data_IF_656075828101
#
_entry.id   IF_656075828101
#
_cell.length_a   1.000
_cell.length_b   1.000
_cell.length_c   1.000
_cell.angle_alpha   90.00
_cell.angle_beta   90.00
_cell.angle_gamma   90.00
#
_symmetry.space_group_name_H-M   'P 1'
#
loop_
_entity.id
_entity.type
_entity.pdbx_description
1 polymer ?
#
# COMPACT_ATOMS: atom_id res chain seq x y z
N UNK A 1 7.96 -7.82 17.99
CA UNK A 1 7.12 -7.59 17.45
C UNK A 1 7.15 -7.51 15.42
N UNK A 2 5.63 -8.11 15.41
CA UNK A 2 5.88 -8.00 13.82
C UNK A 2 5.54 -6.88 13.25
N UNK A 3 5.68 -6.62 11.67
CA UNK A 3 4.92 -5.70 10.86
C UNK A 3 4.76 -6.57 9.56
N UNK A 4 3.51 -5.69 8.72
CA UNK A 4 2.95 -5.91 7.49
C UNK A 4 4.09 -6.02 6.55
N UNK A 5 4.78 -7.10 5.48
CA UNK A 5 5.48 -6.62 4.30
C UNK A 5 4.89 -7.95 3.40
N UNK A 6 5.37 -7.89 2.26
CA UNK A 6 5.25 -9.15 1.27
C UNK A 6 6.89 -9.28 0.50
N UNK A 7 6.85 -10.61 -0.41
CA UNK A 7 7.58 -10.79 -1.21
C UNK A 7 7.18 -10.58 -2.81
N UNK A 8 8.55 -11.15 -3.57
CA UNK A 8 8.17 -10.45 -4.61
C UNK A 8 7.23 -11.52 -5.77
N UNK A 9 6.46 -12.14 -4.89
CA UNK A 9 5.59 -12.72 -5.13
C UNK A 9 4.07 -12.18 -4.91
N UNK A 10 4.20 -11.24 -4.77
CA UNK A 10 3.70 -9.93 -3.84
C UNK A 10 2.29 -11.01 -3.54
N UNK A 11 3.30 -11.63 -2.17
CA UNK A 11 2.31 -12.61 -0.98
C UNK A 11 2.74 -11.97 0.13
N UNK A 12 1.64 -11.21 1.05
CA UNK A 12 1.43 -11.02 2.55
C UNK A 12 2.18 -11.68 3.39
N UNK A 13 2.64 -10.96 4.46
CA UNK A 13 3.79 -11.65 5.10
C UNK A 13 3.97 -11.08 6.44
N UNK A 14 4.14 -11.37 7.65
CA UNK A 14 4.39 -10.97 8.36
C UNK A 14 6.03 -11.04 8.66
N UNK A 15 6.50 -9.80 9.20
CA UNK A 15 8.02 -10.07 9.32
C UNK A 15 8.03 -9.08 10.72
N UNK A 16 9.67 -9.63 11.45
CA UNK A 16 10.19 -9.24 12.54
C UNK A 16 10.60 -7.33 12.33
N UNK A 17 10.11 -6.88 13.56
CA UNK A 17 9.71 -5.11 12.72
C UNK A 17 11.54 -5.47 12.99
N UNK A 18 12.06 -4.08 11.93
CA UNK A 18 13.84 -3.41 12.35
C UNK A 18 14.05 -3.23 12.72
N UNK A 19 15.06 -3.02 13.27
CA UNK A 19 15.83 -1.98 14.43
C UNK A 19 15.65 -0.36 14.32
N UNK A 20 15.68 0.21 12.73
CA UNK A 20 15.26 0.97 12.82
C UNK A 20 13.98 1.80 13.11
N UNK A 21 13.13 0.92 13.47
CA UNK A 21 11.45 1.29 13.93
C UNK A 21 11.53 1.25 15.49
N UNK A 22 12.42 0.69 16.28
CA UNK A 22 12.94 0.30 17.35
C UNK A 22 13.17 1.90 17.80
N UNK A 23 14.51 2.05 17.34
CA UNK A 23 15.32 3.52 17.87
C UNK A 23 14.22 4.13 17.38
N UNK A 24 13.19 5.05 16.35
CA UNK A 24 12.39 5.88 15.80
C UNK A 24 11.85 6.17 16.96
N UNK A 25 10.71 5.20 18.04
CA UNK A 25 10.38 4.67 19.02
C UNK A 25 10.84 4.89 20.72
N UNK A 26 12.38 5.06 20.47
CA UNK A 26 13.07 5.28 21.54
C UNK A 26 12.68 3.77 22.46
N UNK A 27 12.62 2.85 21.73
CA UNK A 27 12.08 1.51 22.46
C UNK A 27 11.32 1.28 23.07
N UNK A 28 10.46 2.40 23.15
CA UNK A 28 8.76 1.96 24.15
C UNK A 28 8.09 1.37 22.29
N UNK A 29 7.38 0.40 22.96
CA UNK A 29 6.68 -0.55 22.86
C UNK A 29 4.90 -0.56 22.64
N UNK A 30 4.93 0.78 23.49
CA UNK A 30 3.21 1.25 23.13
C UNK A 30 2.94 2.30 22.08
N UNK A 31 4.03 2.75 21.53
CA UNK A 31 4.07 3.76 20.56
C UNK A 31 3.49 2.71 19.09
N UNK A 32 3.12 3.77 17.71
CA UNK A 32 2.45 3.35 17.16
C UNK A 32 3.78 2.41 15.94
N UNK A 33 3.83 1.62 15.15
CA UNK A 33 4.63 1.18 14.15
C UNK A 33 4.30 0.84 12.67
N UNK A 34 4.92 1.78 12.03
CA UNK A 34 5.00 2.15 10.76
C UNK A 34 5.52 0.80 10.19
N UNK A 35 4.17 0.43 8.89
CA UNK A 35 3.99 -1.12 8.37
C UNK A 35 3.46 -0.35 6.70
N UNK A 36 4.96 -1.49 5.98
CA UNK A 36 4.84 -1.40 5.20
C UNK A 36 3.43 -1.60 3.96
N UNK A 37 2.59 -2.01 4.70
CA UNK A 37 1.63 -3.51 4.22
C UNK A 37 1.08 -3.17 5.55
N UNK A 38 -0.68 -3.15 5.15
CA UNK A 38 -1.75 -4.00 5.86
C UNK A 38 -2.15 -5.41 5.57
N UNK A 39 -2.92 -5.91 6.62
CA UNK A 39 -2.80 -7.54 6.46
C UNK A 39 -4.45 -7.67 5.77
N UNK A 40 -5.11 -6.21 5.73
CA UNK A 40 -6.26 -6.80 4.61
C UNK A 40 -7.84 -5.77 5.58
N UNK A 41 -7.83 -7.13 6.67
CA UNK A 41 -9.23 -7.37 6.88
C UNK A 41 -9.72 -6.52 8.03
N UNK A 42 -8.75 -5.69 8.75
CA UNK A 42 -8.72 -4.92 10.07
C UNK A 42 -7.93 -3.71 9.84
N UNK A 43 -8.67 -2.23 9.88
CA UNK A 43 -8.60 -0.91 9.44
C UNK A 43 -8.85 0.03 9.78
N UNK A 44 -8.70 1.57 10.06
CA UNK A 44 -8.92 2.64 10.27
C UNK A 44 -8.83 3.43 9.23
N UNK A 45 -9.62 3.98 8.90
CA UNK A 45 -9.20 5.41 7.92
C UNK A 45 -10.28 6.26 8.16
N UNK A 46 -10.12 7.58 7.83
CA UNK A 46 -10.93 8.53 7.44
C UNK A 46 -11.69 8.56 6.10
N UNK A 47 -12.88 8.96 6.19
CA UNK A 47 -13.82 8.76 5.17
C UNK A 47 -13.56 9.25 3.97
N UNK A 48 -13.03 10.79 4.43
CA UNK A 48 -13.13 11.95 3.24
C UNK A 48 -11.50 11.45 2.76
N UNK A 49 -10.35 11.06 2.99
CA UNK A 49 -8.94 10.52 3.26
C UNK A 49 -9.20 8.90 1.86
N UNK A 50 -9.98 8.13 2.46
CA UNK A 50 -9.98 6.96 1.79
C UNK A 50 -10.98 7.30 0.51
N UNK A 51 -11.74 8.31 0.33
CA UNK A 51 -12.49 8.78 -0.74
C UNK A 51 -11.69 9.11 -1.78
N UNK A 52 -10.68 10.27 -1.39
CA UNK A 52 -9.62 11.08 -1.68
C UNK A 52 -8.66 10.35 -2.69
N UNK A 53 -8.25 8.93 -1.71
CA UNK A 53 -6.83 8.01 -2.65
C UNK A 53 -7.82 7.65 -3.52
N UNK A 54 -8.94 7.09 -3.38
CA UNK A 54 -9.71 6.56 -4.68
C UNK A 54 -9.87 5.49 -4.57
N UNK A 55 -11.14 4.83 -3.02
CA UNK A 55 -11.45 3.65 -2.58
C UNK A 55 -10.37 3.03 -3.13
N UNK A 56 -10.87 1.04 -2.86
CA UNK A 56 -10.55 0.20 -3.71
C UNK A 56 -10.70 -0.03 -5.41
N UNK A 57 -9.73 -0.50 -6.10
CA UNK A 57 -10.00 -0.95 -7.10
C UNK A 57 -11.02 -1.60 -7.90
N UNK A 58 -12.43 -0.94 -8.08
CA UNK A 58 -13.60 -1.13 -8.54
C UNK A 58 -13.44 -2.40 -9.43
N UNK A 59 -12.47 -2.58 -10.28
CA UNK A 59 -11.96 -3.92 -11.52
C UNK A 59 -11.51 -5.25 -10.52
N UNK A 60 -11.02 -5.03 -9.38
CA UNK A 60 -10.69 -6.17 -8.70
C UNK A 60 -11.88 -6.85 -8.28
N UNK A 61 -11.24 -8.22 -8.06
CA UNK A 61 -12.51 -9.24 -8.51
C UNK A 61 -12.33 -10.33 -6.76
N UNK A 62 -13.51 -10.20 -5.95
CA UNK A 62 -13.67 -10.94 -4.92
C UNK A 62 -12.18 -10.97 -3.88
N UNK A 63 -11.17 -11.56 -4.32
CA UNK A 63 -10.63 -11.69 -2.75
C UNK A 63 -8.85 -11.68 -3.75
N UNK A 64 -7.79 -10.98 -2.68
CA UNK A 64 -6.79 -11.18 -3.01
C UNK A 64 -5.99 -9.86 -3.47
N UNK A 65 -4.46 -9.49 -3.37
CA UNK A 65 -4.21 -7.96 -3.77
C UNK A 65 -4.33 -6.90 -3.15
N UNK A 66 -5.97 -6.74 -2.87
CA UNK A 66 -6.38 -5.50 -2.40
C UNK A 66 -5.96 -4.79 -1.72
N UNK A 67 -4.98 -5.73 -0.20
CA UNK A 67 -4.67 -4.73 0.86
C UNK A 67 -2.93 -4.29 0.08
N UNK A 68 -2.48 -4.93 -0.58
CA UNK A 68 -1.30 -4.53 -0.99
C UNK A 68 -1.50 -3.64 -1.95
N UNK A 69 -2.09 -3.52 -2.96
CA UNK A 69 -2.45 -2.40 -3.77
C UNK A 69 -3.46 -1.23 -3.10
N UNK A 70 -3.79 -1.26 -1.96
CA UNK A 70 -4.33 -0.19 -1.43
C UNK A 70 -3.04 0.45 -0.49
N UNK A 71 -1.93 -0.69 0.03
CA UNK A 71 -0.94 -0.26 0.94
C UNK A 71 -0.08 0.81 0.04
N UNK A 72 0.04 0.09 -1.23
CA UNK A 72 1.31 0.99 -1.87
C UNK A 72 0.83 2.57 -1.92
N UNK A 73 -0.17 2.74 -2.51
CA UNK A 73 -1.38 3.84 -2.68
C UNK A 73 -1.21 4.52 -1.43
N UNK A 74 -1.37 3.77 -0.73
CA UNK A 74 -1.16 5.02 0.62
C UNK A 74 0.08 5.67 0.90
N UNK A 75 0.96 4.81 0.30
CA UNK A 75 2.37 5.21 1.14
C UNK A 75 3.44 6.44 -0.08
N UNK A 76 2.44 5.78 -1.35
CA UNK A 76 3.24 6.75 -2.22
C UNK A 76 2.59 7.53 -2.83
N UNK A 77 1.42 7.93 -2.11
CA UNK A 77 0.52 9.25 -2.30
C UNK A 77 0.53 10.34 -1.20
N UNK A 78 1.51 9.65 -0.34
CA UNK A 78 2.13 10.47 0.71
C UNK A 78 1.52 9.92 2.43
N UNK A 79 0.75 8.92 2.56
CA UNK A 79 -0.20 8.65 3.58
C UNK A 79 0.99 7.98 4.23
N UNK A 80 0.64 7.55 5.45
CA UNK A 80 1.36 6.24 6.50
C UNK A 80 0.47 5.37 7.04
N UNK A 81 0.80 4.35 7.14
CA UNK A 81 -0.09 2.92 7.53
C UNK A 81 0.98 2.57 8.85
N UNK A 82 0.27 2.46 9.96
CA UNK A 82 0.35 2.34 11.51
C UNK A 82 0.08 1.29 11.73
N UNK A 83 0.40 0.13 12.86
CA UNK A 83 0.18 -0.89 13.58
C UNK A 83 0.03 -0.04 14.78
N UNK A 84 -1.16 0.29 15.71
CA UNK A 84 -1.66 1.00 16.85
C UNK A 84 -1.49 -0.67 17.83
N UNK A 85 -0.52 -0.53 18.51
CA UNK A 85 -0.04 -1.76 19.28
C UNK A 85 -1.19 -1.86 20.60
N UNK A 86 -1.87 -0.81 20.99
CA UNK A 86 -2.77 -0.33 21.87
C UNK A 86 -3.91 -0.95 21.91
N UNK A 87 -4.38 -0.84 20.41
CA UNK A 87 -5.38 -1.71 20.00
C UNK A 87 -5.48 -2.63 19.50
N UNK A 88 -6.25 -3.69 19.99
CA UNK A 88 -6.57 -4.90 19.80
C UNK A 88 -7.40 -5.71 19.55
N UNK A 89 -7.46 -6.48 18.23
CA UNK A 89 -8.54 -7.35 17.89
C UNK A 89 -8.03 -8.54 17.54
N UNK A 90 -9.13 -9.58 17.86
CA UNK A 90 -8.89 -10.79 17.59
C UNK A 90 -9.53 -11.31 16.31
N UNK A 91 -8.46 -12.17 15.28
CA UNK A 91 -9.18 -12.61 14.08
C UNK A 91 -8.93 -14.20 14.25
N UNK A 92 -9.85 -14.70 14.00
CA UNK A 92 -9.67 -16.53 13.59
C UNK A 92 -9.27 -16.95 12.32
N UNK A 93 -8.33 -17.15 12.21
CA UNK A 93 -7.68 -17.64 11.38
C UNK A 93 -7.97 -18.87 10.65
N UNK A 94 -8.54 -19.10 9.35
CA UNK A 94 -8.67 -19.98 8.55
C UNK A 94 -8.06 -20.89 7.81
N UNK A 95 -7.98 -21.62 7.43
CA UNK A 95 -6.73 -22.80 6.82
C UNK A 95 -7.52 -22.85 4.92
N UNK A 96 -8.73 -22.46 4.47
CA UNK A 96 -8.93 -22.78 3.43
C UNK A 96 -10.23 -21.72 3.37
N UNK A 97 -10.27 -21.09 1.90
CA UNK A 97 -11.18 -20.02 1.78
C UNK A 97 -12.60 -20.90 1.57
N UNK A 98 -13.40 -20.26 2.54
CA UNK A 98 -15.03 -21.33 2.72
C UNK A 98 -16.02 -21.28 1.27
N UNK A 99 -15.70 -20.66 0.18
CA UNK A 99 -16.49 -20.23 -0.76
C UNK A 99 -15.72 -20.58 -2.36
N UNK A 100 -16.49 -21.10 -3.26
CA UNK A 100 -15.96 -21.87 -4.78
C UNK A 100 -15.96 -20.27 -5.15
N UNK A 101 -14.62 -20.17 -6.01
CA UNK A 101 -14.16 -18.81 -6.89
C UNK A 101 -14.80 -19.61 -8.46
N UNK A 102 -15.35 -18.58 -8.71
CA UNK A 102 -15.74 -18.79 -10.29
C UNK A 102 -14.05 -18.12 -11.06
N UNK A 103 -13.64 -19.28 -11.98
CA UNK A 103 -12.71 -19.45 -12.73
C UNK A 103 -11.77 -20.30 -12.13
N UNK A 104 -11.43 -20.19 -10.58
CA UNK A 104 -10.56 -20.85 -9.88
C UNK A 104 -10.00 -19.71 -9.10
N UNK A 105 -9.16 -20.11 -7.77
CA UNK A 105 -7.98 -19.17 -7.69
C UNK A 105 -7.45 -18.43 -7.54
N UNK A 106 -6.98 -19.31 -8.48
CA UNK A 106 -5.58 -18.49 -9.33
C UNK A 106 -5.58 -17.59 -10.04
N UNK A 107 -7.32 -17.88 -11.14
CA UNK A 107 -7.47 -16.84 -12.18
C UNK A 107 -7.26 -15.07 -11.32
N UNK A 108 -8.23 -15.56 -10.34
CA UNK A 108 -8.44 -13.95 -9.65
C UNK A 108 -7.42 -13.32 -8.84
N UNK A 109 -6.64 -14.24 -8.16
CA UNK A 109 -5.40 -13.78 -7.75
C UNK A 109 -4.90 -13.06 -8.34
N UNK A 110 -4.20 -14.03 -9.52
CA UNK A 110 -3.10 -13.23 -10.82
C UNK A 110 -4.26 -11.69 -11.52
N UNK A 111 -5.42 -12.14 -11.69
CA UNK A 111 -5.81 -11.01 -12.25
C UNK A 111 -6.04 -9.36 -11.64
N UNK A 112 -6.51 -9.85 -10.21
CA UNK A 112 -5.95 -8.56 -8.90
C UNK A 112 -4.36 -8.12 -8.89
N UNK A 113 -3.79 -9.29 -8.98
CA UNK A 113 -2.32 -8.88 -8.84
C UNK A 113 -1.90 -8.31 -9.98
N UNK A 114 -1.95 -9.06 -10.77
CA UNK A 114 -1.70 -8.27 -12.41
C UNK A 114 -1.87 -6.83 -12.38
N UNK A 115 -3.28 -6.43 -12.02
CA UNK A 115 -3.48 -4.98 -12.20
C UNK A 115 -2.45 -4.29 -10.85
N UNK A 116 -2.49 -4.36 -9.59
CA UNK A 116 -1.29 -3.89 -8.91
C UNK A 116 -0.06 -3.27 -9.19
N UNK A 117 0.02 -4.89 -10.25
CA UNK A 117 1.91 -4.97 -10.20
C UNK A 117 2.31 -4.02 -11.48
N UNK A 118 0.63 -3.89 -12.34
CA UNK A 118 1.21 -2.61 -13.57
C UNK A 118 1.04 -1.61 -12.93
N UNK A 119 0.18 -1.10 -12.47
CA UNK A 119 0.04 0.60 -11.35
C UNK A 119 0.57 1.22 -10.41
N UNK A 120 1.63 0.26 -10.04
CA UNK A 120 2.54 0.29 -8.57
C UNK A 120 3.98 0.24 -8.46
N UNK A 121 4.07 -0.61 -9.73
CA UNK A 121 5.76 -1.34 -9.63
C UNK A 121 6.36 -1.10 -10.09
N UNK A 122 6.41 -0.06 -11.25
CA UNK A 122 6.91 0.43 -12.81
C UNK A 122 7.14 -0.78 -13.17
N UNK A 123 9.16 -0.27 -13.15
CA UNK A 123 10.01 -1.35 -13.83
C UNK A 123 10.12 -2.52 -12.64
N UNK A 124 9.92 -2.57 -11.42
CA UNK A 124 10.25 -3.67 -10.87
C UNK A 124 9.16 -4.69 -10.97
N UNK A 125 7.78 -4.37 -11.69
CA UNK A 125 6.88 -5.69 -12.10
C UNK A 125 7.77 -7.03 -13.25
N UNK A 126 9.12 -6.50 -13.74
CA UNK A 126 9.61 -7.17 -14.42
C UNK A 126 9.93 -8.45 -13.39
N UNK A 127 10.34 -8.67 -12.26
CA UNK A 127 10.69 -9.26 -11.29
C UNK A 127 9.10 -9.77 -10.63
N UNK A 128 8.67 -9.80 -10.52
CA UNK A 128 7.12 -10.48 -10.47
C UNK A 128 5.97 -11.21 -12.22
N UNK A 129 6.85 -10.82 -12.84
CA UNK A 129 6.60 -11.15 -13.93
C UNK A 129 7.55 -12.58 -14.53
N UNK A 130 8.59 -12.67 -13.90
CA UNK A 130 9.64 -13.33 -13.97
C UNK A 130 9.66 -14.70 -13.13
N UNK A 131 9.01 -14.49 -11.95
CA UNK A 131 8.79 -15.32 -11.11
C UNK A 131 7.49 -16.03 -11.56
N UNK A 132 6.18 -15.22 -12.51
CA UNK A 132 5.07 -15.69 -12.87
C UNK A 132 5.01 -15.58 -13.94
N UNK A 133 5.48 -16.70 -14.81
CA UNK A 133 4.97 -15.90 -16.63
C UNK A 133 4.01 -16.15 -16.70
N UNK A 134 3.37 -16.95 -16.32
CA UNK A 134 1.48 -17.03 -16.56
C UNK A 134 0.65 -15.58 -16.32
N UNK A 135 1.15 -14.87 -15.69
CA UNK A 135 0.25 -13.71 -14.78
C UNK A 135 0.59 -12.45 -16.31
N UNK A 136 1.74 -12.65 -17.28
CA UNK A 136 1.68 -12.18 -18.33
C UNK A 136 0.77 -12.23 -19.45
N UNK A 137 0.21 -13.62 -19.27
CA UNK A 137 -1.06 -14.02 -20.64
C UNK A 137 -2.05 -13.85 -20.19
N UNK A 138 -2.62 -13.38 -18.82
CA UNK A 138 -3.70 -13.16 -18.50
C UNK A 138 -4.90 -11.74 -18.84
N UNK A 139 -5.53 -11.73 -19.83
CA UNK A 139 -6.00 -10.20 -20.41
C UNK A 139 -6.79 -9.48 -19.74
N UNK A 140 -6.05 -8.39 -19.09
CA UNK A 140 -6.60 -7.89 -18.21
C UNK A 140 -7.17 -6.69 -19.07
N UNK A 141 -8.04 -5.88 -18.16
CA UNK A 141 -9.14 -4.80 -18.58
C UNK A 141 -8.41 -3.73 -18.02
N UNK A 142 -8.70 -2.62 -19.24
CA UNK A 142 -7.87 -1.34 -18.92
C UNK A 142 -7.36 -1.24 -17.33
N UNK A 143 -6.58 -0.69 -17.38
CA UNK A 143 -6.18 0.16 -16.03
C UNK A 143 -5.74 1.52 -16.06
N UNK A 144 -6.34 2.22 -17.22
CA UNK A 144 -6.25 4.00 -17.34
C UNK A 144 -7.19 4.95 -15.97
N UNK A 145 -8.15 3.97 -15.52
CA UNK A 145 -8.55 5.16 -14.50
C UNK A 145 -7.98 5.18 -13.45
N UNK A 146 -6.96 4.28 -13.24
CA UNK A 146 -5.91 4.05 -12.48
C UNK A 146 -4.64 4.62 -12.63
N UNK A 147 -4.42 4.97 -13.76
CA UNK A 147 -3.20 5.87 -14.07
C UNK A 147 -3.67 6.93 -14.57
N UNK A 148 -3.35 8.26 -13.46
CA UNK A 148 -3.60 9.70 -13.77
C UNK A 148 -2.58 10.57 -14.07
N UNK A 149 -2.26 10.33 -15.58
CA UNK A 149 -1.45 10.83 -16.70
C UNK A 149 -1.29 12.26 -16.18
N UNK A 150 -2.48 13.24 -15.88
CA UNK A 150 -2.59 14.74 -15.45
C UNK A 150 -1.94 15.18 -13.95
N UNK A 151 -1.36 13.96 -13.32
CA UNK A 151 -0.89 13.84 -12.22
C UNK A 151 -0.09 15.28 -12.01
N UNK A 152 -0.56 15.87 -10.61
CA UNK A 152 0.88 17.45 -10.79
C UNK A 152 2.31 16.52 -9.87
N UNK A 153 2.17 15.13 -9.67
CA UNK A 153 3.13 14.90 -9.20
C UNK A 153 4.34 14.46 -10.01
N UNK A 154 6.13 15.35 -9.42
CA UNK A 154 6.68 15.23 -10.74
C UNK A 154 7.28 13.64 -10.72
N UNK A 155 7.31 13.37 -11.90
CA UNK A 155 7.61 11.71 -12.28
C UNK A 155 9.24 11.62 -11.55
N UNK A 156 10.13 12.74 -11.36
CA UNK A 156 11.67 12.61 -10.75
C UNK A 156 11.32 13.66 -9.68
N UNK A 157 11.84 12.77 -8.46
CA UNK A 157 12.04 13.83 -7.55
C UNK A 157 13.20 13.18 -6.57
N UNK A 158 13.46 13.96 -5.27
CA UNK A 158 14.78 13.00 -4.47
C UNK A 158 13.93 12.88 -3.16
N UNK A 159 12.78 13.90 -3.08
CA UNK A 159 12.39 13.65 -1.59
C UNK A 159 10.65 13.43 -1.47
N UNK A 160 9.76 13.51 -1.38
CA UNK A 160 8.16 14.07 -1.44
C UNK A 160 7.70 13.84 0.11
N UNK A 161 7.15 15.12 0.13
CA UNK A 161 6.58 15.12 2.02
C UNK A 161 6.79 16.20 2.61
N UNK A 162 6.40 16.59 3.55
CA UNK A 162 7.00 17.77 4.37
C UNK A 162 8.79 18.20 4.56
N UNK A 163 8.48 19.50 4.49
CA UNK A 163 9.70 20.07 4.97
C UNK A 163 9.94 20.79 6.48
N UNK A 164 10.31 19.62 7.46
CA UNK A 164 10.40 20.25 8.20
C UNK A 164 11.69 20.77 8.87
N UNK A 165 11.77 22.26 9.92
CA UNK A 165 13.12 21.91 10.50
C UNK A 165 13.91 21.18 11.72
N UNK A 166 15.00 20.98 11.75
CA UNK A 166 15.53 19.80 12.15
C UNK A 166 15.33 20.59 14.41
N UNK A 167 15.39 22.05 13.95
CA UNK A 167 15.67 22.54 14.92
C UNK A 167 14.56 22.90 15.69
N UNK A 168 13.25 22.61 15.77
CA UNK A 168 12.11 22.91 15.75
C UNK A 168 10.96 21.95 15.14
N UNK A 169 10.57 21.10 16.35
CA UNK A 169 9.85 19.76 15.38
C UNK A 169 8.49 20.30 14.83
N UNK A 170 7.79 21.87 15.35
CA UNK A 170 6.48 22.07 14.74
C UNK A 170 6.76 22.79 14.09
N UNK A 171 7.62 23.28 13.22
CA UNK A 171 7.63 24.03 12.01
C UNK A 171 8.04 23.31 10.76
N UNK A 172 7.13 23.66 9.89
CA UNK A 172 7.42 23.02 8.31
C UNK A 172 7.48 24.18 7.25
N UNK A 173 7.92 23.89 6.27
CA UNK A 173 7.69 25.32 5.22
C UNK A 173 6.03 24.54 4.52
N UNK A 174 5.67 26.04 4.55
CA UNK A 174 4.56 26.69 3.47
C UNK A 174 4.30 27.20 3.09
N UNK A 175 3.09 27.11 2.11
CA UNK A 175 3.52 28.24 1.02
C UNK A 175 2.37 29.85 1.23
N UNK A 176 1.86 29.14 2.50
CA UNK A 176 1.31 30.62 3.05
C UNK A 176 -0.23 30.85 2.03
N UNK A 177 -0.34 30.12 1.58
CA UNK A 177 -1.43 30.22 0.12
C UNK A 177 -1.02 31.30 -0.64
N UNK A 178 0.44 31.59 -0.54
CA UNK A 178 0.71 31.96 -1.92
C UNK A 178 0.54 31.53 -2.98
N UNK A 179 0.08 31.69 -4.65
CA UNK A 179 -0.06 31.17 -5.57
C UNK A 179 1.26 31.32 -6.32
N UNK A 180 1.90 30.80 -6.48
CA UNK A 180 3.13 30.84 -7.44
C UNK A 180 2.87 31.43 -8.90
N UNK A 181 3.38 32.87 -8.86
CA UNK A 181 3.19 33.40 -10.32
C UNK A 181 2.68 33.11 -11.38
N UNK A 182 2.04 33.47 -12.12
CA UNK A 182 1.17 33.42 -13.68
C UNK A 182 3.06 33.32 -14.39
#
# INVERSE_FOLDING_TARGET
MTYGGFNWKIGFRWYSAPNRELIRRNNDRSLPLRSPTLSGGLFAIDRQFFEYIGKYDSKMIIWGAENLEFSFRIWMCGGSIEIVTCSRVGHVFRSKTPYTLPGGSDYIVWHNTARLVDVWLDEWKEFFYALHPGARLIRRESIDERIYPESQLPQDYNFLGDIRNMNKEDLCLDTLHTEEGT
#
